data_IF_685997234080
#
_entry.id   IF_685997234080
#
_cell.length_a   1.000
_cell.length_b   1.000
_cell.length_c   1.000
_cell.angle_alpha   90.00
_cell.angle_beta   90.00
_cell.angle_gamma   90.00
#
_symmetry.space_group_name_H-M   'P 1'
#
loop_
_entity.id
_entity.type
_entity.pdbx_description
1 polymer ?
#
# COMPACT_ATOMS: atom_id res chain seq x y z
N UNK A 1 14.59 -0.23 -6.82
CA UNK A 1 15.17 -0.40 -5.14
C UNK A 1 13.88 -1.38 -4.59
N UNK A 2 12.68 -0.35 -4.78
CA UNK A 2 11.59 -1.29 -3.92
C UNK A 2 11.18 -3.07 -4.21
N UNK A 3 11.53 -3.91 -5.94
CA UNK A 3 11.47 -5.19 -6.04
C UNK A 3 12.74 -6.02 -5.12
N UNK A 4 14.17 -5.39 -5.30
CA UNK A 4 15.20 -5.83 -4.51
C UNK A 4 14.17 -6.35 -2.83
N UNK A 5 14.13 -5.41 -2.22
CA UNK A 5 13.50 -5.86 -1.08
C UNK A 5 12.27 -6.50 -0.90
N UNK A 6 11.29 -6.46 -1.57
CA UNK A 6 10.60 -7.59 -1.50
C UNK A 6 10.93 -8.91 -1.75
N UNK A 7 11.93 -8.95 -2.66
CA UNK A 7 12.29 -10.59 -3.26
C UNK A 7 13.71 -10.93 -1.89
N UNK A 8 14.40 -10.00 -1.59
CA UNK A 8 15.06 -10.22 0.08
C UNK A 8 14.16 -11.05 1.33
N UNK A 9 12.46 -9.87 1.01
CA UNK A 9 12.05 -10.61 2.24
C UNK A 9 11.67 -12.07 1.89
N UNK A 10 11.11 -12.01 0.97
CA UNK A 10 10.51 -13.53 0.38
C UNK A 10 11.66 -14.83 0.44
N UNK A 11 12.95 -14.27 0.37
CA UNK A 11 14.00 -15.26 0.51
C UNK A 11 14.16 -15.67 1.99
N UNK A 12 13.62 -14.57 2.97
CA UNK A 12 13.98 -15.10 5.06
C UNK A 12 12.33 -15.42 4.84
N UNK A 13 11.84 -15.50 3.41
CA UNK A 13 10.25 -16.49 3.96
C UNK A 13 9.19 -16.22 4.32
N UNK A 14 9.04 -14.50 3.99
CA UNK A 14 8.09 -13.54 3.95
C UNK A 14 7.14 -14.09 2.59
N UNK A 15 5.63 -14.60 3.03
CA UNK A 15 4.81 -14.60 2.08
C UNK A 15 4.92 -13.08 1.50
N UNK A 16 4.76 -12.52 0.62
CA UNK A 16 4.72 -11.54 -0.08
C UNK A 16 4.07 -11.22 -1.71
N UNK A 17 2.86 -10.67 -1.89
CA UNK A 17 1.97 -10.66 -2.72
C UNK A 17 2.03 -9.74 -3.26
N UNK A 18 1.93 -9.54 -4.65
CA UNK A 18 1.04 -7.94 -5.21
C UNK A 18 -0.58 -8.56 -6.12
N UNK A 19 -1.31 -7.33 -6.51
CA UNK A 19 -2.65 -7.86 -7.14
C UNK A 19 -3.45 -8.06 -5.48
N UNK A 20 -3.14 -7.53 -4.73
CA UNK A 20 -3.67 -8.48 -3.39
C UNK A 20 -4.34 -6.77 -3.19
N UNK A 21 -5.60 -6.72 -3.09
CA UNK A 21 -6.48 -5.13 -2.92
C UNK A 21 -7.03 -5.50 -1.32
N UNK A 22 -6.70 -4.92 -0.36
CA UNK A 22 -7.23 -4.55 1.09
C UNK A 22 -8.76 -4.15 1.02
N UNK A 23 -9.39 -4.85 1.32
CA UNK A 23 -10.93 -4.27 0.65
C UNK A 23 -11.55 -3.58 2.37
N UNK A 24 -11.01 -4.60 3.51
CA UNK A 24 -11.71 -4.11 4.96
C UNK A 24 -10.40 -4.48 5.72
N UNK A 25 -10.67 -3.83 7.24
CA UNK A 25 -9.75 -4.28 8.02
C UNK A 25 -10.96 -5.33 8.82
N UNK A 26 -10.47 -6.90 9.61
CA UNK A 26 -10.97 -7.54 10.22
C UNK A 26 -11.00 -6.73 11.62
N UNK A 27 -12.24 -6.48 12.15
CA UNK A 27 -11.76 -6.66 13.83
C UNK A 27 -12.07 -7.14 15.12
N UNK A 28 -11.53 -7.34 15.83
CA UNK A 28 -12.03 -8.21 17.44
C UNK A 28 -12.01 -7.50 18.76
N UNK A 29 -13.22 -7.89 19.25
CA UNK A 29 -13.45 -6.99 20.47
C UNK A 29 -12.77 -8.02 21.44
N UNK A 30 -11.91 -7.57 22.26
CA UNK A 30 -11.19 -8.14 23.66
C UNK A 30 -12.40 -7.89 24.55
N UNK A 31 -12.68 -9.42 25.32
CA UNK A 31 -14.12 -9.96 25.91
C UNK A 31 -13.29 -9.04 27.10
N UNK A 32 -12.49 -8.60 28.06
CA UNK A 32 -11.60 -8.19 28.94
C UNK A 32 -12.06 -6.23 29.04
N UNK A 33 -11.58 -6.10 27.86
CA UNK A 33 -11.30 -4.58 27.88
C UNK A 33 -13.04 -4.25 27.43
N UNK A 34 -13.46 -4.94 26.86
CA UNK A 34 -14.39 -4.37 25.78
C UNK A 34 -14.03 -3.34 24.34
N UNK A 35 -12.57 -2.93 23.78
CA UNK A 35 -11.97 -2.40 22.78
C UNK A 35 -11.72 -3.43 21.66
N UNK A 36 -11.80 -2.82 20.48
CA UNK A 36 -11.80 -3.26 19.70
C UNK A 36 -10.33 -3.40 18.80
N UNK A 37 -10.04 -3.94 18.29
CA UNK A 37 -8.62 -4.07 18.16
C UNK A 37 -8.65 -4.68 16.31
N UNK A 38 -7.72 -4.30 15.21
CA UNK A 38 -7.62 -4.54 14.20
C UNK A 38 -6.69 -6.26 14.42
N UNK A 39 -7.18 -7.14 13.81
CA UNK A 39 -6.48 -8.39 13.59
C UNK A 39 -6.49 -9.25 12.34
N UNK A 40 -6.35 -8.31 11.73
CA UNK A 40 -6.30 -8.90 9.89
C UNK A 40 -7.10 -8.30 8.70
N UNK A 41 -7.21 -8.33 7.49
CA UNK A 41 -7.95 -7.70 6.82
C UNK A 41 -8.49 -8.45 5.46
N UNK A 42 -9.73 -8.31 4.77
CA UNK A 42 -10.39 -8.76 4.01
C UNK A 42 -9.55 -8.72 2.80
N UNK A 43 -9.33 -9.56 1.98
CA UNK A 43 -8.40 -9.26 0.18
C UNK A 43 -8.86 -9.37 -0.72
N UNK A 44 -8.63 -9.05 -1.62
CA UNK A 44 -9.08 -9.93 -3.05
C UNK A 44 -8.00 -9.61 -3.90
N UNK A 45 -7.70 -10.97 -4.58
CA UNK A 45 -7.24 -11.01 -5.57
C UNK A 45 -7.97 -10.36 -6.86
N UNK A 46 -7.36 -9.35 -7.47
CA UNK A 46 -7.69 -9.11 -8.46
C UNK A 46 -7.53 -9.19 -10.00
N UNK A 47 -6.47 -10.07 -9.58
CA UNK A 47 -6.13 -10.93 -11.41
C UNK A 47 -7.55 -11.86 -11.58
N UNK A 48 -7.71 -12.97 -10.47
CA UNK A 48 -8.76 -13.80 -10.02
C UNK A 48 -9.98 -13.26 -9.93
N UNK A 49 -10.20 -12.48 -8.79
CA UNK A 49 -11.68 -11.67 -8.23
C UNK A 49 -12.24 -12.25 -6.93
N UNK A 50 -10.94 -13.51 -6.81
CA UNK A 50 -10.85 -14.69 -5.49
C UNK A 50 -10.74 -13.37 -4.20
N UNK A 51 -11.60 -13.84 -3.43
CA UNK A 51 -11.92 -13.02 -1.74
C UNK A 51 -11.65 -13.38 -0.72
N UNK A 52 -10.44 -13.60 -0.09
CA UNK A 52 -10.50 -14.33 1.12
C UNK A 52 -10.15 -13.63 2.51
N UNK A 53 -9.96 -13.97 3.89
CA UNK A 53 -9.55 -13.40 4.87
C UNK A 53 -8.13 -13.70 5.47
N UNK A 54 -7.45 -12.56 5.40
CA UNK A 54 -5.77 -12.55 6.08
C UNK A 54 -5.76 -12.29 7.24
N UNK A 55 -5.71 -13.40 8.49
CA UNK A 55 -5.61 -13.25 9.87
C UNK A 55 -3.95 -12.59 9.92
N UNK A 56 -4.01 -11.82 10.97
CA UNK A 56 -2.60 -11.39 11.53
C UNK A 56 -2.63 -10.73 13.09
N UNK A 57 -1.45 -10.98 13.73
CA UNK A 57 -1.24 -10.10 15.18
C UNK A 57 -1.37 -8.84 15.18
N UNK A 58 -0.74 -8.31 14.04
CA UNK A 58 -0.62 -7.03 14.02
C UNK A 58 -0.58 -6.16 12.36
N UNK A 59 -1.76 -5.31 11.83
CA UNK A 59 -1.08 -4.82 10.67
C UNK A 59 -0.86 -3.50 10.84
N UNK A 60 -0.04 -3.25 9.96
CA UNK A 60 0.74 -1.90 9.28
C UNK A 60 0.27 -1.26 8.00
N UNK A 61 -0.30 -0.10 8.14
CA UNK A 61 -0.44 0.86 7.15
C UNK A 61 0.70 1.69 6.71
N UNK A 62 0.79 0.83 5.39
CA UNK A 62 2.13 1.45 4.33
C UNK A 62 1.57 1.65 2.91
N UNK A 63 0.34 2.55 2.93
CA UNK A 63 0.16 2.62 1.18
C UNK A 63 0.21 3.99 1.05
N UNK A 64 1.35 4.63 1.43
CA UNK A 64 1.57 6.04 1.34
C UNK A 64 0.74 6.95 1.09
N UNK A 65 0.74 7.57 -0.54
CA UNK A 65 -1.05 8.82 -0.31
C UNK A 65 -1.95 7.98 -0.43
N UNK A 66 -2.27 6.52 -0.49
CA UNK A 66 -3.50 6.22 0.01
C UNK A 66 -3.88 6.08 1.57
N UNK A 67 -2.93 6.31 2.34
CA UNK A 67 -3.00 5.80 4.29
C UNK A 67 -4.41 6.45 4.34
N UNK A 68 -4.58 7.54 4.12
CA UNK A 68 -6.04 7.88 4.83
C UNK A 68 -7.34 6.80 4.28
N UNK A 69 -7.27 6.83 3.48
CA UNK A 69 -8.05 5.45 2.69
C UNK A 69 -8.34 4.35 3.88
N UNK A 70 -7.30 3.89 4.13
CA UNK A 70 -7.07 2.48 4.83
C UNK A 70 -7.26 3.07 6.16
N UNK A 71 -7.21 4.18 6.91
CA UNK A 71 -6.85 4.83 8.14
C UNK A 71 -8.82 4.48 8.20
N UNK A 72 -9.12 5.48 7.21
CA UNK A 72 -11.43 5.38 7.24
C UNK A 72 -11.72 4.10 7.41
N UNK A 73 -11.23 2.86 6.32
CA UNK A 73 -11.80 1.33 6.82
C UNK A 73 -11.67 1.25 8.32
N UNK A 74 -10.25 1.61 9.32
CA UNK A 74 -10.57 1.60 10.70
C UNK A 74 -11.43 2.34 11.23
N UNK A 75 -11.33 3.96 10.87
CA UNK A 75 -12.54 4.91 11.69
C UNK A 75 -12.47 5.67 10.41
N UNK A 76 -14.07 5.88 10.32
CA UNK A 76 -14.62 6.34 9.21
C UNK A 76 -14.71 7.98 9.67
N UNK A 77 -14.42 8.24 11.06
CA UNK A 77 -14.38 9.49 11.57
C UNK A 77 -12.81 9.91 11.64
N UNK A 78 -11.82 9.34 11.10
CA UNK A 78 -10.11 9.36 11.02
C UNK A 78 -10.04 10.39 10.50
N UNK A 79 -9.69 11.95 11.04
CA UNK A 79 -9.13 13.18 10.06
C UNK A 79 -8.00 12.86 9.08
N UNK A 80 -7.97 13.53 7.41
CA UNK A 80 -7.25 13.30 6.61
C UNK A 80 -5.89 13.79 7.48
N UNK A 81 -4.82 13.40 6.95
CA UNK A 81 -3.62 13.58 7.21
C UNK A 81 -2.56 13.51 6.06
N UNK A 82 -2.56 13.07 4.93
CA UNK A 82 -1.90 12.79 4.19
C UNK A 82 -2.52 14.43 3.12
N UNK A 83 -1.29 14.64 2.50
CA UNK A 83 -1.36 16.06 1.67
C UNK A 83 -0.40 15.48 0.27
N UNK A 84 -0.65 15.08 -0.18
CA UNK A 84 -0.14 14.67 -2.03
C UNK A 84 0.08 15.40 -2.29
N UNK A 85 1.50 15.31 -3.05
CA UNK A 85 1.94 16.24 -4.24
C UNK A 85 2.61 15.65 -5.65
N UNK A 86 2.26 16.07 -6.31
CA UNK A 86 2.75 15.86 -7.64
C UNK A 86 3.92 16.16 -8.46
N UNK A 87 4.73 15.18 -8.85
CA UNK A 87 5.66 15.78 -9.41
C UNK A 87 5.61 15.03 -11.07
N UNK A 88 6.04 15.74 -11.84
CA UNK A 88 6.32 15.10 -13.34
C UNK A 88 7.56 15.51 -13.81
N UNK A 89 8.31 14.28 -14.68
CA UNK A 89 9.74 14.04 -15.18
C UNK A 89 9.38 14.12 -16.84
N UNK A 90 9.94 14.99 -17.52
CA UNK A 90 9.81 14.80 -19.00
C UNK A 90 11.67 14.49 -19.20
N UNK A 91 11.51 13.61 -20.30
CA UNK A 91 12.98 12.80 -21.18
C UNK A 91 12.54 13.27 -22.57
N UNK A 92 14.13 14.01 -22.87
CA UNK A 92 14.42 14.44 -23.73
C UNK A 92 15.44 13.17 -23.81
N UNK A 93 15.55 13.24 -25.84
CA UNK A 93 16.53 12.49 -26.56
C UNK A 93 17.45 12.84 -26.24
N UNK A 94 18.93 12.38 -26.35
CA UNK A 94 20.33 12.70 -26.18
C UNK A 94 20.46 13.87 -26.92
N UNK A 95 20.01 13.62 -29.02
CA UNK A 95 20.92 14.56 -29.22
C UNK A 95 20.49 16.19 -29.16
N UNK A 96 19.15 16.37 -27.75
CA UNK A 96 18.78 17.82 -27.97
C UNK A 96 20.07 18.14 -27.14
N UNK A 97 20.91 17.60 -26.38
CA UNK A 97 22.31 18.19 -25.94
C UNK A 97 23.02 19.07 -26.60
N UNK A 98 23.20 18.68 -28.19
CA UNK A 98 24.16 19.18 -28.29
C UNK A 98 23.32 20.41 -30.02
N UNK A 99 21.89 20.80 -29.57
CA UNK A 99 21.71 21.95 -30.44
C UNK A 99 22.42 23.21 -30.50
N UNK A 100 23.52 22.55 -31.48
CA UNK A 100 24.39 23.86 -32.10
C UNK A 100 23.74 24.60 -33.64
N UNK A 101 22.62 25.84 -33.70
CA UNK A 101 22.30 26.41 -34.82
C UNK A 101 23.51 26.57 -35.45
N UNK A 102 24.00 25.70 -36.65
CA UNK A 102 25.25 26.27 -37.52
C UNK A 102 24.47 27.26 -38.87
N UNK A 103 25.15 28.98 -37.99
CA UNK A 103 25.07 29.73 -38.70
C UNK A 103 25.92 29.45 -40.76
#
# INVERSE_FOLDING_TARGET
MNLAIALTAARYGAATANYMEVLSLLKKTDPQTGKERVSGARCKDILTGQEFDVRAKCVINATGPFTDAVRQMDDKDAATICQPSAGVHIVMPGYYRYWIPTL
#
